data_IF_172069749117
#
_entry.id   IF_172069749117
#
_cell.length_a   1.000
_cell.length_b   1.000
_cell.length_c   1.000
_cell.angle_alpha   90.00
_cell.angle_beta   90.00
_cell.angle_gamma   90.00
#
_symmetry.space_group_name_H-M   'P 1'
#
loop_
_entity.id
_entity.type
_entity.pdbx_description
1 polymer ?
#
# COMPACT_ATOMS: atom_id res chain seq x y z
N UNK A 1 17.91 -0.26 12.52
CA UNK A 1 17.08 0.89 12.24
C UNK A 1 16.94 2.09 12.84
N UNK A 2 16.69 3.29 12.45
CA UNK A 2 16.90 4.51 12.96
C UNK A 2 15.27 5.16 13.09
N UNK A 3 14.70 5.14 14.04
CA UNK A 3 13.24 5.12 13.93
C UNK A 3 12.72 7.37 14.38
N UNK A 4 11.76 7.54 13.24
CA UNK A 4 11.52 8.95 13.52
C UNK A 4 10.43 8.70 13.73
N UNK A 5 9.14 10.47 14.45
CA UNK A 5 8.19 10.69 14.38
C UNK A 5 7.51 10.89 12.86
N UNK A 6 6.47 11.07 12.52
CA UNK A 6 5.24 10.98 11.46
C UNK A 6 5.17 12.45 11.75
N UNK A 7 5.74 13.27 11.30
CA UNK A 7 5.52 15.01 11.46
C UNK A 7 4.90 14.96 12.96
N UNK A 8 3.40 15.76 13.00
CA UNK A 8 3.00 16.34 14.56
C UNK A 8 2.14 14.95 15.16
N UNK A 9 2.35 13.93 14.77
CA UNK A 9 1.61 12.74 14.89
C UNK A 9 2.51 11.52 15.86
N UNK A 10 1.74 10.79 16.67
CA UNK A 10 1.94 10.01 17.47
C UNK A 10 2.51 8.87 16.78
N UNK A 11 2.66 8.31 15.49
CA UNK A 11 3.02 7.50 14.47
C UNK A 11 4.52 7.50 15.10
N UNK A 12 5.16 5.87 14.87
CA UNK A 12 6.57 6.08 14.72
C UNK A 12 7.25 5.14 13.60
N UNK A 13 7.48 5.66 12.59
CA UNK A 13 8.45 5.50 11.36
C UNK A 13 9.74 4.76 11.56
N UNK A 14 9.82 3.77 10.32
CA UNK A 14 11.90 3.97 10.25
C UNK A 14 12.05 4.92 9.56
N UNK A 15 13.38 5.36 9.13
CA UNK A 15 13.85 6.40 9.06
C UNK A 15 13.75 5.97 7.13
N UNK A 16 13.76 4.99 6.91
CA UNK A 16 13.53 4.52 5.02
C UNK A 16 12.15 3.96 5.26
N UNK A 17 11.66 4.28 4.28
CA UNK A 17 10.02 3.65 4.07
C UNK A 17 10.19 2.91 2.51
N UNK A 18 10.05 1.41 2.70
CA UNK A 18 9.94 0.86 1.61
C UNK A 18 8.85 1.48 0.53
N UNK A 19 8.91 1.63 -0.45
CA UNK A 19 8.03 1.82 -1.32
C UNK A 19 8.09 0.43 -2.61
N UNK A 20 6.24 -0.05 -2.65
CA UNK A 20 6.11 -1.44 -2.80
C UNK A 20 5.65 -1.37 -4.77
N UNK A 21 5.73 -0.14 -5.40
CA UNK A 21 4.95 0.39 -7.28
C UNK A 21 5.62 -0.74 -7.52
N UNK A 22 5.87 -1.35 -7.71
CA UNK A 22 7.04 -2.58 -8.82
C UNK A 22 6.34 -3.99 -8.57
N UNK A 23 5.62 -4.13 -7.31
CA UNK A 23 5.13 -5.76 -6.99
C UNK A 23 3.81 -5.93 -7.75
N UNK A 24 4.24 -6.95 -8.67
CA UNK A 24 2.65 -7.00 -9.25
C UNK A 24 3.02 -7.01 -10.83
N UNK A 25 4.34 -6.45 -11.17
CA UNK A 25 4.87 -5.83 -12.25
C UNK A 25 5.92 -6.07 -12.65
N UNK A 26 6.91 -5.41 -12.12
CA UNK A 26 8.05 -5.86 -12.78
C UNK A 26 8.81 -6.71 -11.26
N UNK A 27 8.54 -6.80 -10.60
CA UNK A 27 8.79 -7.77 -9.49
C UNK A 27 7.70 -8.69 -9.05
N UNK A 28 8.01 -10.39 -9.07
CA UNK A 28 6.55 -11.05 -9.20
C UNK A 28 6.37 -11.16 -7.32
N UNK A 29 5.46 -12.36 -6.64
CA UNK A 29 5.27 -12.17 -5.87
C UNK A 29 6.05 -12.65 -4.74
N UNK A 30 7.03 -13.67 -5.26
CA UNK A 30 8.13 -14.40 -4.90
C UNK A 30 9.41 -13.01 -4.68
N UNK A 31 9.06 -12.41 -5.21
CA UNK A 31 10.18 -11.52 -5.37
C UNK A 31 10.49 -10.00 -4.63
N UNK A 32 9.28 -9.87 -4.54
CA UNK A 32 8.14 -9.03 -3.39
C UNK A 32 8.39 -9.15 -2.23
N UNK A 33 8.23 -10.53 -1.76
CA UNK A 33 7.96 -11.34 -0.60
C UNK A 33 9.77 -11.05 -0.30
N UNK A 34 10.53 -11.44 -0.85
CA UNK A 34 11.69 -11.48 -0.31
C UNK A 34 12.30 -10.06 -0.05
N UNK A 35 12.13 -9.17 -0.83
CA UNK A 35 12.69 -7.35 -0.73
C UNK A 35 11.31 -7.34 0.82
N UNK A 36 10.39 -7.55 0.94
CA UNK A 36 9.40 -7.41 2.01
C UNK A 36 10.62 -8.12 3.43
N UNK A 37 10.94 -9.19 3.09
CA UNK A 37 11.17 -10.27 4.22
C UNK A 37 12.39 -9.37 4.44
N UNK A 38 13.59 -9.32 3.68
CA UNK A 38 15.11 -8.16 3.84
C UNK A 38 14.70 -6.83 4.62
N UNK A 39 13.66 -6.17 3.94
CA UNK A 39 13.16 -4.84 4.94
C UNK A 39 12.84 -5.16 6.34
N UNK A 40 11.99 -5.94 6.74
CA UNK A 40 11.55 -6.15 7.46
C UNK A 40 12.72 -6.96 8.99
N UNK A 41 13.47 -7.51 8.46
CA UNK A 41 14.73 -7.90 8.99
C UNK A 41 15.41 -6.99 9.26
N UNK A 42 15.82 -5.65 8.34
CA UNK A 42 16.39 -4.69 8.83
C UNK A 42 15.70 -3.86 9.37
N UNK A 43 14.40 -3.95 10.35
CA UNK A 43 13.63 -2.96 11.03
C UNK A 43 12.83 -2.21 10.08
N UNK A 44 12.87 -2.41 8.96
CA UNK A 44 11.86 -1.19 8.48
C UNK A 44 10.46 -1.48 8.85
N UNK A 45 9.67 -0.54 8.94
CA UNK A 45 8.41 -0.74 9.64
C UNK A 45 7.21 0.04 8.70
N UNK A 46 7.70 0.89 7.85
CA UNK A 46 7.11 1.82 7.03
C UNK A 46 6.83 1.13 5.82
N UNK A 47 6.05 1.37 5.38
CA UNK A 47 5.31 0.44 3.75
C UNK A 47 4.34 0.75 3.17
N UNK A 48 4.69 1.44 1.82
CA UNK A 48 3.64 2.59 0.54
C UNK A 48 3.67 1.96 -0.27
N UNK A 49 2.19 1.93 -0.17
CA UNK A 49 1.38 1.13 -1.60
C UNK A 49 0.55 2.35 -2.38
N UNK A 50 -0.24 1.88 -3.17
CA UNK A 50 -1.36 2.83 -4.09
C UNK A 50 -2.59 1.75 -4.48
N UNK A 51 -3.70 2.07 -4.52
CA UNK A 51 -4.67 1.31 -4.66
C UNK A 51 -4.21 0.81 -6.28
N UNK A 52 -3.99 1.61 -7.06
CA UNK A 52 -4.00 1.93 -8.60
C UNK A 52 -2.30 1.13 -8.72
N UNK A 53 -1.17 0.65 -8.04
CA UNK A 53 0.36 0.11 -8.14
C UNK A 53 -0.56 -1.58 -8.84
N UNK A 54 0.76 -2.00 -9.47
CA UNK A 54 1.86 -1.79 -9.77
C UNK A 54 1.64 -0.61 -10.99
N UNK A 55 3.22 0.48 -10.75
CA UNK A 55 3.73 1.38 -11.75
C UNK A 55 3.51 0.79 -13.17
N UNK A 56 3.13 0.98 -14.43
CA UNK A 56 3.23 0.69 -15.69
C UNK A 56 2.71 -0.92 -15.78
N UNK A 57 1.82 -0.85 -15.11
CA UNK A 57 0.87 -2.22 -15.13
C UNK A 57 -0.47 -1.69 -15.98
N UNK A 58 -1.17 -2.43 -16.26
CA UNK A 58 -2.48 -1.95 -16.82
C UNK A 58 -3.59 -2.66 -15.98
N UNK A 59 -5.05 -2.13 -16.14
CA UNK A 59 -6.16 -2.11 -15.70
C UNK A 59 -6.61 -3.29 -14.94
N UNK A 60 -5.73 -4.60 -15.42
CA UNK A 60 -6.43 -5.79 -15.57
C UNK A 60 -5.15 -5.73 -14.33
N UNK A 61 -4.15 -5.31 -13.84
CA UNK A 61 -3.21 -5.39 -13.18
C UNK A 61 -3.19 -4.00 -11.73
N UNK A 62 -3.95 -3.54 -11.86
CA UNK A 62 -3.96 -2.38 -10.62
C UNK A 62 -4.92 -3.07 -9.16
N UNK A 63 -4.39 -2.45 -8.33
CA UNK A 63 -4.56 -3.16 -7.51
C UNK A 63 -3.47 -4.42 -6.66
N UNK A 64 -2.94 -5.13 -7.63
CA UNK A 64 -2.34 -6.48 -7.45
C UNK A 64 -1.11 -5.97 -6.54
N UNK A 65 -0.22 -5.03 -6.61
CA UNK A 65 0.67 -4.60 -5.55
C UNK A 65 -0.11 -4.66 -4.38
N UNK A 66 -1.75 -4.38 -3.80
CA UNK A 66 -1.52 -4.36 -2.55
C UNK A 66 -2.23 -5.61 -2.10
N UNK A 67 -2.60 -6.79 -3.25
CA UNK A 67 -2.47 -7.90 -2.89
C UNK A 67 -1.78 -8.79 -2.33
N UNK A 68 -0.43 -8.44 -3.11
CA UNK A 68 1.09 -9.07 -2.73
C UNK A 68 0.87 -8.27 -1.56
N UNK A 69 1.13 -6.99 -1.05
CA UNK A 69 1.13 -6.72 0.42
C UNK A 69 0.66 -7.41 1.45
N UNK A 70 -1.00 -7.67 1.19
CA UNK A 70 -1.69 -8.03 2.05
C UNK A 70 -1.69 -9.81 2.35
N UNK A 71 -0.91 -10.43 1.47
CA UNK A 71 -0.85 -11.83 1.49
C UNK A 71 0.58 -11.92 2.55
N UNK A 72 1.80 -11.14 2.11
CA UNK A 72 2.61 -11.27 2.80
C UNK A 72 2.31 -10.57 4.65
N UNK A 73 1.55 -10.05 4.64
CA UNK A 73 1.29 -9.12 6.02
C UNK A 73 0.68 -10.42 6.81
N UNK A 74 -0.41 -10.83 6.08
CA UNK A 74 -0.98 -12.20 6.63
C UNK A 74 -0.20 -13.34 6.83
N UNK A 75 0.71 -13.90 5.92
CA UNK A 75 1.58 -14.98 5.81
C UNK A 75 2.79 -14.63 7.16
N UNK A 76 3.05 -13.67 7.10
CA UNK A 76 4.05 -13.06 8.44
C UNK A 76 3.71 -12.62 9.65
N UNK A 77 2.65 -12.92 9.78
CA UNK A 77 1.70 -12.10 10.79
C UNK A 77 2.45 -10.37 11.27
N UNK A 78 2.43 -9.68 10.25
CA UNK A 78 3.34 -8.01 9.83
C UNK A 78 2.57 -7.12 10.44
N UNK A 79 0.88 -7.27 10.33
CA UNK A 79 -0.10 -6.25 10.40
C UNK A 79 0.76 -5.17 11.58
N UNK A 80 0.90 -5.64 12.75
CA UNK A 80 0.60 -4.86 14.06
C UNK A 80 2.05 -4.19 14.06
N UNK A 81 2.75 -4.41 13.36
CA UNK A 81 4.42 -4.13 13.32
C UNK A 81 4.97 -3.07 12.62
N UNK A 82 3.65 -3.08 11.26
CA UNK A 82 4.36 -1.97 10.33
C UNK A 82 3.20 -1.35 10.37
N UNK A 83 3.68 0.12 10.17
CA UNK A 83 2.50 1.53 9.78
C UNK A 83 2.82 1.17 8.04
N UNK A 84 1.26 1.05 7.74
CA UNK A 84 1.34 0.55 6.21
C UNK A 84 0.12 2.05 5.80
N UNK A 85 1.05 2.26 4.56
CA UNK A 85 0.18 3.81 3.94
C UNK A 85 0.22 3.09 3.23
N UNK A 86 -1.29 3.56 2.00
CA UNK A 86 -2.07 3.50 0.88
C UNK A 86 -3.05 4.70 0.76
N UNK A 87 -3.03 4.95 -0.80
CA UNK A 87 -3.42 6.21 -1.81
C UNK A 87 -4.76 5.68 -2.29
N UNK A 88 -5.52 6.70 -2.34
CA UNK A 88 -6.62 6.47 -3.40
C UNK A 88 -6.27 7.72 -4.62
N UNK A 89 -7.38 7.78 -5.94
CA UNK A 89 -7.51 8.77 -7.05
C UNK A 89 -7.21 8.20 -8.44
N UNK A 90 -6.89 7.07 -8.31
CA UNK A 90 -6.48 7.24 -10.04
C UNK A 90 -7.57 5.95 -10.44
N UNK A 91 -7.18 5.87 -11.96
CA UNK A 91 -8.72 4.94 -12.45
C UNK A 91 -8.38 3.64 -11.93
N UNK A 92 -9.31 2.78 -11.17
CA UNK A 92 -9.36 1.62 -11.14
C UNK A 92 -10.44 0.62 -11.66
N UNK A 93 -11.09 1.19 -12.75
CA UNK A 93 -11.62 0.70 -13.83
C UNK A 93 -12.08 1.10 -15.01
N UNK A 94 -12.73 1.59 -16.13
CA UNK A 94 -13.61 1.83 -16.79
C UNK A 94 -14.76 2.52 -16.13
N UNK A 95 -15.11 2.33 -15.32
CA UNK A 95 -16.27 2.92 -14.22
C UNK A 95 -15.95 4.99 -14.01
N UNK A 96 -16.82 5.56 -14.95
CA UNK A 96 -16.45 7.27 -14.72
C UNK A 96 -16.48 7.64 -13.05
N UNK A 97 -17.07 6.76 -11.68
CA UNK A 97 -17.17 7.12 -10.47
C UNK A 97 -15.44 6.19 -10.08
N UNK A 98 -14.99 5.18 -10.53
CA UNK A 98 -13.85 4.54 -10.35
C UNK A 98 -12.64 4.93 -10.45
N UNK A 99 -13.00 6.74 -10.64
CA UNK A 99 -11.48 7.28 -10.46
C UNK A 99 -12.22 9.18 -9.51
N UNK A 100 -10.88 9.72 -9.06
CA UNK A 100 -11.00 11.13 -8.62
C UNK A 100 -10.68 10.76 -6.74
N UNK A 101 -11.54 12.21 -6.75
CA UNK A 101 -11.39 12.71 -5.35
C UNK A 101 -12.99 12.68 -4.73
N UNK A 102 -13.93 12.42 -5.24
CA UNK A 102 -15.38 12.20 -5.19
C UNK A 102 -15.64 11.38 -3.53
N UNK A 103 -16.47 11.71 -2.71
CA UNK A 103 -16.48 11.21 -1.33
C UNK A 103 -16.85 9.81 -1.90
N UNK A 104 -17.92 9.24 -3.06
CA UNK A 104 -18.10 7.71 -3.36
C UNK A 104 -17.19 6.91 -3.68
N UNK A 105 -15.74 7.64 -4.40
CA UNK A 105 -14.92 6.81 -5.03
C UNK A 105 -13.98 6.79 -3.72
N UNK A 106 -13.78 7.94 -2.64
CA UNK A 106 -12.66 7.52 -1.79
C UNK A 106 -13.35 6.50 -0.53
N UNK A 107 -14.70 6.35 -0.46
CA UNK A 107 -14.77 5.31 0.26
C UNK A 107 -14.86 4.02 -0.32
N UNK A 108 -15.22 4.20 -1.28
CA UNK A 108 -15.21 2.54 -2.11
C UNK A 108 -13.79 1.96 -2.33
N UNK A 109 -12.70 3.07 -2.73
CA UNK A 109 -11.49 2.92 -2.96
C UNK A 109 -10.76 2.47 -1.31
N UNK A 110 -10.71 3.11 -0.61
CA UNK A 110 -10.37 2.87 0.78
C UNK A 110 -11.04 0.98 1.40
N UNK A 111 -12.19 0.88 1.29
CA UNK A 111 -13.15 -0.32 1.55
C UNK A 111 -12.29 -1.36 0.59
N UNK A 112 -12.10 -1.16 -0.55
CA UNK A 112 -11.22 -2.15 -1.47
C UNK A 112 -9.75 -2.51 -1.27
N UNK A 113 -9.01 -1.45 -0.73
CA UNK A 113 -7.51 -1.65 -0.50
C UNK A 113 -7.53 -2.36 1.07
N UNK A 114 -8.44 -1.89 2.00
CA UNK A 114 -8.66 -2.95 3.49
C UNK A 114 -8.90 -4.17 2.38
N UNK A 115 -9.65 -4.63 1.72
CA UNK A 115 -9.70 -5.73 1.56
C UNK A 115 -8.92 -7.12 0.75
N UNK A 116 -7.92 -6.12 -0.17
CA UNK A 116 -6.43 -6.50 -0.55
C UNK A 116 -5.64 -6.61 -0.11
N UNK A 117 -5.22 -5.96 0.95
CA UNK A 117 -4.35 -5.72 2.35
C UNK A 117 -4.79 -6.30 3.58
N UNK A 118 -6.07 -7.27 3.24
CA UNK A 118 -6.45 -8.23 4.01
C UNK A 118 -5.94 -7.78 5.98
N UNK A 119 -6.44 -6.56 5.75
CA UNK A 119 -6.30 -5.80 7.56
C UNK A 119 -7.97 -5.01 7.42
N UNK A 120 -8.28 -4.40 8.63
CA UNK A 120 -9.26 -3.89 8.83
C UNK A 120 -8.79 -2.31 9.42
N UNK A 121 -7.59 -2.13 9.15
CA UNK A 121 -7.23 -0.72 9.01
C UNK A 121 -5.91 -0.25 8.14
N UNK A 122 -5.94 1.00 8.42
CA UNK A 122 -4.78 1.81 6.93
C UNK A 122 -4.15 2.98 8.13
N UNK A 123 -2.76 2.85 8.23
CA UNK A 123 -2.28 3.99 9.44
C UNK A 123 -1.79 5.34 9.10
N UNK A 124 -1.79 5.46 7.44
CA UNK A 124 -1.92 6.51 6.23
C UNK A 124 -2.27 6.60 5.43
N UNK A 125 -3.61 6.75 4.92
CA UNK A 125 -4.27 7.15 4.24
C UNK A 125 -4.28 8.20 3.32
N UNK A 126 -3.79 8.50 2.44
CA UNK A 126 -3.46 9.62 1.15
C UNK A 126 -4.32 9.94 0.12
N UNK A 127 -4.18 11.02 -0.26
CA UNK A 127 -4.54 11.79 -1.73
C UNK A 127 -3.53 11.49 -2.64
N UNK A 128 -3.80 10.85 -3.51
CA UNK A 128 -2.25 10.42 -4.47
C UNK A 128 -1.57 11.52 -5.35
N UNK A 129 -2.74 12.14 -5.61
CA UNK A 129 -2.46 13.53 -5.98
C UNK A 129 -3.93 14.17 -6.48
N UNK A 130 -4.09 15.93 -6.69
CA UNK A 130 -5.12 16.54 -6.62
C UNK A 130 -5.91 16.41 -7.83
N UNK A 131 -7.19 16.36 -7.49
CA UNK A 131 -8.33 16.42 -9.08
C UNK A 131 -8.02 17.61 -9.93
#
# INVERSE_FOLDING_TARGET
MKIKRLGRTGLKVSEICLGTMTFGNQADEQTAFAIMDIADHAGINFIDTADVYPLGGNLEQTGSTEIIVGNWLKQRGARNRVVLATKCRGAMSADPNDEGLSRRHIIAACEASLKRLQTDFIDLYQVHWPD
#
